data_IF_943609112616
#
_entry.id   IF_943609112616
#
_cell.length_a   1.000
_cell.length_b   1.000
_cell.length_c   1.000
_cell.angle_alpha   90.00
_cell.angle_beta   90.00
_cell.angle_gamma   90.00
#
_symmetry.space_group_name_H-M   'P 1'
#
loop_
_entity.id
_entity.type
_entity.pdbx_description
1 polymer ?
#
# COMPACT_ATOMS: atom_id res chain seq x y z
N UNK A 1 16.02 -6.53 -11.18
CA UNK A 1 14.98 -6.06 -12.14
C UNK A 1 15.43 -4.76 -11.86
N UNK A 2 16.37 -3.69 -13.02
CA UNK A 2 16.84 -2.97 -12.94
C UNK A 2 16.27 -1.58 -12.50
N UNK A 3 14.95 -1.25 -12.22
CA UNK A 3 14.21 -0.37 -12.03
C UNK A 3 13.89 -0.21 -10.16
N UNK A 4 14.21 -1.66 -10.08
CA UNK A 4 13.92 -2.05 -8.43
C UNK A 4 15.03 -1.90 -7.66
N UNK A 5 16.15 -1.96 -8.57
CA UNK A 5 17.59 -1.86 -7.69
C UNK A 5 17.95 -0.05 -7.85
N UNK A 6 17.39 0.19 -9.15
CA UNK A 6 17.79 1.75 -9.09
C UNK A 6 16.86 2.64 -7.98
N UNK A 7 15.49 2.27 -7.65
CA UNK A 7 14.72 2.62 -6.43
C UNK A 7 15.50 2.72 -4.86
N UNK A 8 15.42 1.27 -4.80
CA UNK A 8 16.53 1.25 -3.77
C UNK A 8 16.98 2.94 -3.66
N UNK A 9 17.91 2.30 -4.50
CA UNK A 9 19.81 3.40 -4.47
C UNK A 9 19.11 5.04 -3.99
N UNK A 10 18.01 5.46 -4.41
CA UNK A 10 17.62 6.89 -5.30
C UNK A 10 17.31 6.94 -3.60
N UNK A 11 16.56 6.03 -3.37
CA UNK A 11 16.20 6.35 -1.56
C UNK A 11 16.66 5.96 -0.46
N UNK A 12 17.88 4.93 -0.50
CA UNK A 12 18.93 5.44 0.00
C UNK A 12 19.74 6.72 0.01
N UNK A 13 20.12 7.25 -0.99
CA UNK A 13 20.99 8.16 -1.33
C UNK A 13 20.19 9.39 -1.11
N UNK A 14 18.73 9.47 -1.10
CA UNK A 14 17.51 10.76 -0.36
C UNK A 14 17.52 10.35 1.12
N UNK A 15 18.29 9.45 2.12
CA UNK A 15 18.05 9.10 3.30
C UNK A 15 16.69 8.42 3.83
N UNK A 16 15.73 8.41 2.60
CA UNK A 16 14.68 7.33 3.15
C UNK A 16 14.84 6.00 3.35
N UNK A 17 14.32 5.70 4.37
CA UNK A 17 14.60 4.07 4.57
C UNK A 17 13.78 3.00 3.75
N UNK A 18 13.87 1.93 3.55
CA UNK A 18 13.40 1.03 2.81
C UNK A 18 13.21 -0.17 3.26
N UNK A 19 12.51 -0.89 3.30
CA UNK A 19 12.28 -2.09 4.22
C UNK A 19 11.79 -3.42 2.83
N UNK A 20 13.04 -4.53 2.69
CA UNK A 20 12.88 -5.73 2.14
C UNK A 20 11.75 -6.45 2.96
N UNK A 21 10.69 -6.33 2.46
CA UNK A 21 9.26 -7.61 2.91
C UNK A 21 9.86 -8.68 2.42
N UNK A 22 9.49 -10.02 3.14
CA UNK A 22 9.97 -11.32 2.97
C UNK A 22 9.38 -12.05 1.87
N UNK A 23 8.14 -11.36 1.69
CA UNK A 23 6.80 -11.37 0.59
C UNK A 23 5.79 -10.38 0.13
N UNK A 24 4.74 -10.19 0.32
CA UNK A 24 4.15 -9.11 0.25
C UNK A 24 4.30 -7.68 0.61
N UNK A 25 4.88 -6.77 -0.52
CA UNK A 25 4.66 -5.31 0.23
C UNK A 25 3.82 -4.67 1.16
N UNK A 26 2.61 -5.22 0.44
CA UNK A 26 1.26 -4.52 1.24
C UNK A 26 1.17 -5.08 2.30
N UNK A 27 1.88 -6.71 3.01
CA UNK A 27 1.58 -6.93 4.26
C UNK A 27 2.76 -6.90 4.60
N UNK A 28 3.90 -6.65 4.28
CA UNK A 28 4.54 -6.15 5.52
C UNK A 28 4.22 -4.27 5.94
N UNK A 29 3.54 -3.27 5.02
CA UNK A 29 3.19 -2.76 5.66
C UNK A 29 1.74 -2.36 6.33
N UNK A 30 1.29 -3.07 5.88
CA UNK A 30 -0.01 -3.29 7.27
C UNK A 30 0.74 -3.95 8.28
N UNK A 31 1.63 -4.84 8.40
CA UNK A 31 2.11 -5.39 9.64
C UNK A 31 2.84 -4.06 10.47
N UNK A 32 3.46 -3.40 9.95
CA UNK A 32 3.97 -2.36 11.02
C UNK A 32 3.06 -1.05 10.95
N UNK A 33 1.89 -1.07 10.16
CA UNK A 33 1.04 0.07 10.61
C UNK A 33 0.07 -0.76 11.75
N UNK A 34 0.14 -1.72 12.01
CA UNK A 34 -0.91 -2.41 13.00
C UNK A 34 0.60 -2.70 14.30
N UNK A 35 1.17 -2.52 14.14
CA UNK A 35 2.18 -2.87 15.36
C UNK A 35 2.62 -0.66 15.75
N UNK A 36 1.78 -0.25 15.09
CA UNK A 36 2.17 1.11 15.14
C UNK A 36 3.82 1.92 15.00
N UNK A 37 4.37 1.48 14.47
CA UNK A 37 5.57 1.65 13.80
C UNK A 37 5.00 2.34 12.44
N UNK A 38 4.43 2.84 11.92
CA UNK A 38 4.08 3.64 11.24
C UNK A 38 2.22 3.89 11.13
N UNK A 39 1.99 5.20 10.53
CA UNK A 39 0.81 5.86 10.86
C UNK A 39 -0.44 4.51 9.72
N UNK A 40 -0.16 4.07 9.11
CA UNK A 40 -0.69 4.15 7.83
C UNK A 40 0.15 3.30 6.82
N UNK A 41 -0.45 2.46 6.14
CA UNK A 41 -0.36 2.01 4.66
C UNK A 41 -0.51 3.00 3.73
N UNK A 42 0.14 3.04 2.65
CA UNK A 42 0.30 3.95 1.68
C UNK A 42 -0.27 2.68 -0.11
N UNK A 43 -1.42 2.70 -0.54
CA UNK A 43 -1.18 1.91 -2.27
C UNK A 43 -2.64 2.39 -2.90
N UNK A 44 -2.41 1.96 -3.91
CA UNK A 44 -3.82 2.06 -4.71
C UNK A 44 -4.57 1.00 -4.62
N UNK A 45 -4.45 -0.51 -4.07
CA UNK A 45 -4.54 -1.16 -3.77
C UNK A 45 -5.65 -1.48 -2.39
N UNK A 46 -6.10 -1.95 -2.61
CA UNK A 46 -7.13 -2.73 -0.87
C UNK A 46 -6.46 -3.48 0.35
N UNK A 47 -5.67 -4.19 -0.47
CA UNK A 47 -5.35 -5.53 -0.35
C UNK A 47 -4.14 -5.51 1.60
N UNK A 48 -3.22 -4.40 1.54
CA UNK A 48 -2.77 -3.79 2.94
C UNK A 48 -4.39 -3.80 3.88
N UNK A 49 -5.57 -3.66 3.52
CA UNK A 49 -6.60 -3.50 4.45
C UNK A 49 -7.01 -5.12 4.85
N UNK A 50 -7.18 -5.78 4.12
CA UNK A 50 -7.12 -7.49 3.75
C UNK A 50 -6.24 -7.83 4.77
N UNK A 51 -4.88 -7.65 4.55
CA UNK A 51 -3.80 -8.02 5.51
C UNK A 51 -4.10 -7.60 6.87
N UNK A 52 -4.67 -6.63 7.16
CA UNK A 52 -5.33 -6.09 8.29
C UNK A 52 -4.05 -4.74 8.88
N UNK A 53 -4.00 -3.93 8.05
CA UNK A 53 -3.68 -2.22 7.99
C UNK A 53 -4.62 -1.58 8.87
N UNK A 54 -4.42 -1.30 9.92
CA UNK A 54 -5.77 -0.20 10.28
C UNK A 54 -6.33 0.79 9.68
N UNK A 55 -5.30 1.28 8.84
CA UNK A 55 -5.43 2.61 7.84
C UNK A 55 -4.80 2.02 6.40
N UNK A 56 -5.10 2.67 5.52
CA UNK A 56 -4.88 2.84 4.13
C UNK A 56 -4.85 4.15 3.61
N UNK A 57 -4.04 4.64 2.84
CA UNK A 57 -3.61 6.14 2.29
C UNK A 57 -3.77 5.98 0.97
N UNK A 58 -4.96 6.36 0.53
CA UNK A 58 -4.31 5.95 -1.39
C UNK A 58 -4.39 7.69 -1.63
N UNK A 59 -4.14 7.47 -3.16
CA UNK A 59 -3.50 8.59 -3.65
C UNK A 59 -2.53 9.79 -3.60
N UNK A 60 -1.71 8.96 -2.66
CA UNK A 60 -0.33 10.00 -2.21
C UNK A 60 0.56 10.10 -3.56
N UNK A 61 0.96 8.81 -4.72
CA UNK A 61 1.86 8.98 -5.24
C UNK A 61 0.85 9.63 -6.81
N UNK A 62 -0.59 10.07 -6.68
CA UNK A 62 -0.48 10.32 -7.89
C UNK A 62 -1.62 11.90 -7.71
N UNK A 63 -1.58 12.65 -6.65
CA UNK A 63 -2.10 13.67 -6.03
C UNK A 63 -1.87 14.87 -7.43
N UNK A 64 -2.67 15.33 -7.31
CA UNK A 64 -2.46 16.40 -8.44
C UNK A 64 -4.26 16.78 -9.39
N UNK A 65 -3.66 17.11 -10.57
CA UNK A 65 -4.68 17.73 -11.29
C UNK A 65 -4.29 17.25 -12.61
N UNK A 66 -5.26 15.65 -13.03
CA UNK A 66 -4.92 14.73 -14.23
C UNK A 66 -5.80 15.17 -15.38
N UNK A 67 -5.04 15.43 -16.14
CA UNK A 67 -6.33 15.59 -17.57
C UNK A 67 -6.85 14.12 -17.97
N UNK A 68 -7.94 13.86 -18.27
CA UNK A 68 -8.71 12.70 -18.48
C UNK A 68 -8.30 12.66 -20.16
N UNK A 69 -7.62 11.27 -20.65
CA UNK A 69 -7.14 10.78 -22.17
C UNK A 69 -8.65 11.52 -22.79
N UNK A 70 -8.46 12.09 -23.78
CA UNK A 70 -9.38 12.02 -24.86
C UNK A 70 -10.20 13.10 -24.03
N UNK A 71 -10.23 13.89 -23.19
CA UNK A 71 -11.32 15.06 -22.67
C UNK A 71 -10.37 16.12 -22.38
N UNK A 72 -10.85 17.59 -22.77
CA UNK A 72 -10.73 18.55 -21.77
C UNK A 72 -11.36 18.86 -20.82
N UNK A 73 -11.14 17.86 -20.14
CA UNK A 73 -11.56 17.66 -18.32
C UNK A 73 -10.57 17.36 -17.24
N UNK A 74 -10.41 18.18 -16.52
CA UNK A 74 -9.10 17.90 -15.34
C UNK A 74 -9.84 17.73 -14.08
N UNK A 75 -9.29 16.77 -13.61
CA UNK A 75 -10.15 15.67 -12.47
C UNK A 75 -8.90 16.20 -11.13
N UNK A 76 -9.45 16.42 -10.15
CA UNK A 76 -8.57 16.67 -9.16
C UNK A 76 -8.97 15.94 -8.33
N UNK A 77 -7.38 14.72 -8.30
CA UNK A 77 -7.07 13.51 -6.82
C UNK A 77 -6.26 14.21 -5.75
N UNK A 78 -7.65 13.50 -5.05
CA UNK A 78 -7.09 13.69 -3.37
C UNK A 78 -6.54 12.82 -2.48
N UNK A 79 -6.05 13.42 -1.54
CA UNK A 79 -5.51 11.97 -0.59
C UNK A 79 -6.69 11.16 -0.17
N UNK A 80 -7.16 10.05 -0.10
CA UNK A 80 -8.27 9.88 0.94
C UNK A 80 -7.45 8.53 1.92
N UNK A 81 -7.99 8.77 3.18
CA UNK A 81 -7.73 7.82 3.90
C UNK A 81 -8.89 6.98 4.65
N UNK A 82 -8.72 5.39 4.66
CA UNK A 82 -9.72 4.55 5.03
C UNK A 82 -9.43 4.00 6.15
N UNK A 83 -10.50 3.67 7.00
CA UNK A 83 -10.31 3.36 8.45
C UNK A 83 -10.78 1.79 8.49
N UNK A 84 -9.94 0.61 8.51
CA UNK A 84 -10.71 -0.39 8.32
C UNK A 84 -11.37 -0.77 9.49
N UNK A 85 -11.48 0.12 10.69
CA UNK A 85 -12.28 -0.22 12.00
C UNK A 85 -13.29 -0.03 11.67
N UNK A 86 -13.94 1.34 10.67
CA UNK A 86 -15.23 2.09 10.16
C UNK A 86 -15.68 1.15 9.03
N UNK A 87 -14.68 0.71 8.06
CA UNK A 87 -15.10 -0.07 7.25
C UNK A 87 -15.76 -1.70 7.52
N UNK A 88 -15.31 -2.25 8.82
CA UNK A 88 -15.60 -3.52 9.24
C UNK A 88 -16.94 -3.16 10.29
N UNK A 89 -17.15 -2.04 10.70
CA UNK A 89 -18.14 -1.73 11.71
C UNK A 89 -19.44 -1.18 10.69
N UNK A 90 -19.25 -0.09 8.96
CA UNK A 90 -20.55 0.01 8.30
C UNK A 90 -20.60 -1.24 8.05
N UNK A 91 -19.86 -2.38 7.55
CA UNK A 91 -20.19 -3.24 6.65
C UNK A 91 -20.77 -4.27 7.88
N UNK A 92 -20.68 -4.61 9.20
CA UNK A 92 -21.20 -5.04 10.17
C UNK A 92 -20.28 -6.93 9.87
N UNK A 93 -19.17 -6.89 9.74
CA UNK A 93 -18.17 -7.78 9.19
C UNK A 93 -17.23 -8.08 10.16
N UNK A 94 -16.05 -9.11 10.32
CA UNK A 94 -15.26 -9.01 11.00
C UNK A 94 -13.75 -8.88 9.31
N UNK A 95 -12.60 -8.84 10.03
CA UNK A 95 -11.34 -8.57 8.98
C UNK A 95 -11.40 -10.45 8.21
N UNK A 96 -11.76 -11.28 9.07
CA UNK A 96 -11.83 -12.70 8.68
C UNK A 96 -12.83 -12.99 6.95
N UNK A 97 -14.17 -12.35 7.45
CA UNK A 97 -15.29 -11.93 6.46
C UNK A 97 -14.91 -10.89 5.48
N UNK A 98 -14.20 -9.86 5.53
CA UNK A 98 -13.85 -9.54 4.73
C UNK A 98 -12.71 -9.83 3.62
N UNK A 99 -11.67 -10.93 4.18
CA UNK A 99 -10.59 -11.29 2.97
C UNK A 99 -11.50 -12.15 2.70
N UNK A 100 -12.28 -12.93 3.03
CA UNK A 100 -13.39 -13.92 2.15
C UNK A 100 -14.51 -13.29 1.02
N UNK A 101 -14.86 -11.98 1.28
CA UNK A 101 -14.97 -11.17 0.45
C UNK A 101 -14.55 -10.79 -0.94
N UNK A 102 -13.14 -10.39 -0.17
CA UNK A 102 -12.24 -10.15 -1.26
C UNK A 102 -11.89 -11.26 -2.34
N UNK A 103 -11.62 -12.59 -1.65
CA UNK A 103 -11.43 -14.03 -2.29
C UNK A 103 -12.93 -13.86 -3.35
N UNK A 104 -14.13 -13.55 -2.79
CA UNK A 104 -14.86 -14.22 -3.25
C UNK A 104 -15.06 -13.21 -4.59
N UNK A 105 -14.87 -12.00 -4.32
CA UNK A 105 -14.78 -11.07 -5.65
C UNK A 105 -13.61 -11.14 -6.54
N UNK A 106 -12.28 -11.26 -5.70
CA UNK A 106 -11.30 -11.65 -6.97
C UNK A 106 -10.51 -11.17 -6.23
N UNK A 107 -9.04 -11.62 -6.20
CA UNK A 107 -7.49 -10.82 -5.85
C UNK A 107 -6.96 -11.30 -6.77
N UNK A 108 -5.58 -11.27 -6.72
CA UNK A 108 -4.42 -11.32 -7.59
C UNK A 108 -4.03 -13.04 -7.35
N UNK A 109 -4.53 -13.16 -6.50
CA UNK A 109 -4.00 -15.23 -6.21
C UNK A 109 -5.20 -15.83 -6.44
N UNK A 110 -6.95 -15.04 -7.30
CA UNK A 110 -7.57 -15.62 -8.05
C UNK A 110 -8.25 -14.55 -8.98
N UNK A 111 -7.55 -14.47 -9.97
CA UNK A 111 -8.19 -13.39 -10.99
C UNK A 111 -9.72 -13.57 -11.60
N UNK A 112 -10.19 -12.65 -11.28
CA UNK A 112 -12.15 -12.64 -11.45
C UNK A 112 -12.95 -13.30 -10.86
N UNK A 113 -12.75 -13.79 -9.93
CA UNK A 113 -13.08 -14.09 -8.64
C UNK A 113 -14.45 -15.24 -8.70
N UNK A 114 -15.22 -15.62 -7.81
CA UNK A 114 -16.35 -16.39 -8.32
C UNK A 114 -16.97 -16.26 -9.39
N UNK A 115 -17.32 -16.79 -9.96
CA UNK A 115 -18.42 -16.58 -11.15
C UNK A 115 -19.81 -16.01 -11.12
N UNK A 116 -20.26 -14.77 -11.37
CA UNK A 116 -21.45 -13.89 -11.04
C UNK A 116 -21.55 -13.91 -9.31
N UNK A 117 -20.64 -13.87 -8.73
CA UNK A 117 -20.43 -13.04 -7.21
C UNK A 117 -19.54 -12.08 -7.10
N UNK A 118 -20.34 -10.88 -7.19
CA UNK A 118 -19.66 -9.39 -6.94
C UNK A 118 -20.02 -8.87 -5.78
N UNK A 119 -19.74 -8.03 -5.26
CA UNK A 119 -19.22 -7.31 -4.17
C UNK A 119 -20.60 -7.63 -3.14
N UNK A 120 -21.58 -7.16 -3.53
CA UNK A 120 -23.10 -6.80 -2.90
C UNK A 120 -23.60 -8.65 -2.34
N UNK A 121 -23.31 -9.35 -3.71
CA UNK A 121 -23.03 -10.69 -3.41
C UNK A 121 -22.40 -11.44 -2.36
N UNK A 122 -20.93 -10.67 -2.32
CA UNK A 122 -20.06 -11.72 -1.78
C UNK A 122 -20.17 -11.42 -0.23
N UNK A 123 -20.87 -10.14 -0.07
CA UNK A 123 -21.36 -9.25 1.08
C UNK A 123 -22.39 -10.26 2.07
N UNK A 124 -23.38 -10.67 0.99
CA UNK A 124 -24.42 -11.56 1.67
C UNK A 124 -24.02 -12.67 1.93
N UNK A 125 -23.32 -13.68 0.75
CA UNK A 125 -22.66 -14.76 1.15
C UNK A 125 -21.26 -14.86 2.61
N UNK A 126 -20.87 -14.06 2.93
CA UNK A 126 -19.99 -14.17 4.18
C UNK A 126 -20.69 -13.43 5.39
N UNK A 127 -21.95 -12.59 5.38
CA UNK A 127 -22.62 -12.89 6.83
C UNK A 127 -23.42 -14.04 6.74
N UNK A 128 -23.73 -14.85 5.72
CA UNK A 128 -24.31 -15.87 6.04
C UNK A 128 -23.65 -17.22 6.69
N UNK A 129 -22.91 -17.12 5.65
CA UNK A 129 -21.42 -18.58 6.13
C UNK A 129 -20.03 -17.37 6.83
N UNK A 130 -20.01 -17.71 7.62
CA UNK A 130 -18.72 -16.79 8.37
C UNK A 130 -17.83 -17.22 8.77
N UNK A 131 -17.29 -18.64 8.38
CA UNK A 131 -16.10 -19.25 8.50
C UNK A 131 -15.74 -19.99 6.66
N UNK A 132 -14.71 -20.17 6.32
CA UNK A 132 -14.30 -20.44 5.74
C UNK A 132 -14.39 -21.83 5.11
N UNK A 133 -14.50 -22.63 5.50
CA UNK A 133 -15.45 -23.63 5.82
C UNK A 133 -16.51 -23.99 5.36
N UNK A 134 -17.61 -22.86 6.05
CA UNK A 134 -19.11 -22.47 5.25
C UNK A 134 -19.05 -22.13 3.49
N UNK A 135 -17.92 -21.12 3.73
CA UNK A 135 -17.87 -20.77 2.09
C UNK A 135 -17.49 -21.69 0.98
N UNK A 136 -16.52 -22.35 1.80
CA UNK A 136 -16.23 -23.57 0.73
C UNK A 136 -17.10 -24.96 0.50
N UNK A 137 -18.11 -24.94 1.31
CA UNK A 137 -19.53 -25.55 0.86
C UNK A 137 -20.50 -24.87 0.06
N UNK A 138 -20.65 -23.51 0.12
CA UNK A 138 -21.39 -22.70 -0.17
C UNK A 138 -21.43 -22.50 -1.82
N UNK A 139 -20.04 -22.49 -1.87
CA UNK A 139 -19.86 -22.06 -3.15
C UNK A 139 -19.44 -22.77 -4.46
N UNK A 140 -18.93 -22.86 -5.64
CA UNK A 140 -18.72 -23.75 -6.57
C UNK A 140 -17.06 -23.30 -6.73
N UNK A 141 -15.93 -23.09 -6.02
CA UNK A 141 -14.76 -23.16 -6.38
C UNK A 141 -14.46 -23.94 -7.39
N UNK A 142 -13.44 -22.68 -8.83
CA UNK A 142 -13.06 -23.55 -10.17
C UNK A 142 -11.46 -23.19 -9.92
N UNK A 143 -10.64 -22.80 -9.18
CA UNK A 143 -9.23 -22.06 -9.26
C UNK A 143 -8.20 -23.77 -8.91
N UNK A 144 -6.96 -23.17 -9.77
CA UNK A 144 -6.17 -24.50 -9.33
C UNK A 144 -5.59 -24.14 -8.05
N UNK A 145 -5.64 -22.55 -7.12
CA UNK A 145 -5.37 -23.03 -5.62
C UNK A 145 -6.44 -22.95 -4.72
N UNK A 146 -6.18 -23.40 -3.58
CA UNK A 146 -7.39 -23.37 -2.72
C UNK A 146 -7.80 -22.37 -1.98
N UNK A 147 -8.97 -22.12 -2.00
CA UNK A 147 -9.67 -20.96 -1.30
C UNK A 147 -9.18 -20.63 0.10
N UNK A 148 -8.85 -22.22 1.04
CA UNK A 148 -8.23 -21.43 2.22
C UNK A 148 -6.78 -21.30 2.35
N UNK A 149 -6.06 -21.88 1.52
CA UNK A 149 -4.35 -21.11 1.10
C UNK A 149 -4.62 -19.43 1.02
N UNK A 150 -5.55 -19.05 0.31
CA UNK A 150 -5.43 -17.66 -0.35
C UNK A 150 -5.76 -17.23 1.44
N UNK A 151 -6.92 -17.71 1.53
CA UNK A 151 -7.27 -17.32 2.93
C UNK A 151 -6.37 -17.08 4.34
N UNK A 152 -5.41 -18.04 4.34
CA UNK A 152 -4.58 -18.22 5.37
C UNK A 152 -3.05 -17.37 4.96
N UNK A 153 -2.92 -17.25 3.75
CA UNK A 153 -2.05 -16.29 3.30
C UNK A 153 -2.67 -14.60 4.11
N UNK A 154 -3.46 -14.09 3.42
CA UNK A 154 -4.11 -12.81 3.85
C UNK A 154 -4.23 -12.79 5.74
N UNK A 155 -5.05 -13.67 6.06
CA UNK A 155 -4.73 -13.79 7.49
C UNK A 155 -3.30 -13.86 8.30
N UNK A 156 -2.54 -14.70 8.26
CA UNK A 156 -1.15 -14.68 8.26
C UNK A 156 -0.30 -15.02 7.11
N UNK A 157 0.30 -13.60 6.89
CA UNK A 157 1.14 -13.24 5.56
C UNK A 157 2.46 -13.40 6.53
N UNK A 158 3.82 -14.34 4.95
CA UNK A 158 4.95 -13.86 6.05
C UNK A 158 5.75 -12.52 5.94
N UNK A 159 5.96 -12.21 7.07
CA UNK A 159 6.14 -10.54 7.34
C UNK A 159 7.50 -10.89 8.43
N UNK A 160 8.06 -10.11 8.56
CA UNK A 160 9.30 -9.58 9.36
C UNK A 160 9.34 -8.41 10.53
N UNK A 161 9.72 -8.87 11.46
CA UNK A 161 9.72 -7.43 12.47
C UNK A 161 11.34 -6.69 12.61
N UNK A 162 12.25 -7.60 11.43
CA UNK A 162 14.01 -6.64 11.50
C UNK A 162 13.70 -5.51 10.19
N UNK A 163 13.89 -4.40 10.54
CA UNK A 163 13.69 -3.26 9.88
C UNK A 163 14.06 -1.80 10.76
N UNK A 164 14.17 -0.92 9.95
CA UNK A 164 14.50 0.53 10.89
C UNK A 164 14.12 1.54 9.85
N UNK A 165 13.40 2.32 10.52
CA UNK A 165 12.21 3.31 9.72
C UNK A 165 12.75 4.55 9.91
N UNK A 166 14.27 4.83 10.49
CA UNK A 166 15.11 6.05 10.79
C UNK A 166 15.21 6.46 9.56
N UNK A 167 14.67 7.88 9.64
CA UNK A 167 15.63 8.76 8.24
C UNK A 167 16.85 9.40 8.70
N UNK A 168 17.25 8.84 7.42
CA UNK A 168 18.71 8.96 7.57
C UNK A 168 19.56 10.56 6.58
N UNK A 169 19.97 11.55 6.51
CA UNK A 169 20.89 11.89 5.96
C UNK A 169 20.79 12.23 4.40
N UNK A 170 20.81 12.80 3.91
CA UNK A 170 20.49 12.81 2.43
C UNK A 170 22.00 13.14 1.69
N UNK A 171 22.50 12.08 0.74
CA UNK A 171 23.45 12.31 0.08
C UNK A 171 23.71 13.23 -1.40
N UNK A 172 24.03 14.50 -1.20
CA UNK A 172 23.37 15.22 -2.18
C UNK A 172 24.40 15.03 -3.63
N UNK A 173 25.46 14.66 -2.97
CA UNK A 173 26.88 14.18 -3.95
C UNK A 173 26.23 13.33 -5.05
N UNK A 174 26.25 12.15 -3.99
CA UNK A 174 25.25 10.64 -4.59
C UNK A 174 24.39 11.07 -5.43
N UNK A 175 23.05 11.76 -4.93
CA UNK A 175 22.05 12.06 -6.33
C UNK A 175 22.21 12.78 -7.10
N UNK A 176 23.06 13.28 -7.62
CA UNK A 176 23.87 14.20 -7.98
C UNK A 176 24.16 13.36 -9.42
N UNK A 177 25.12 12.81 -8.87
CA UNK A 177 25.80 11.76 -10.40
C UNK A 177 25.22 10.92 -10.58
N UNK A 178 24.30 9.64 -9.84
CA UNK A 178 23.25 8.82 -10.08
C UNK A 178 22.49 9.53 -11.16
N UNK A 179 21.62 10.81 -10.55
CA UNK A 179 20.80 11.14 -11.61
C UNK A 179 21.13 12.26 -12.79
N UNK A 180 22.58 12.96 -12.44
CA UNK A 180 22.58 13.70 -14.01
C UNK A 180 23.71 12.61 -14.61
N UNK A 181 24.62 12.06 -14.17
CA UNK A 181 25.80 11.46 -14.79
C UNK A 181 25.72 9.96 -15.09
N UNK A 182 24.67 9.30 -14.50
CA UNK A 182 24.50 7.63 -14.82
C UNK A 182 23.09 7.69 -15.89
N UNK A 183 22.34 8.41 -15.20
CA UNK A 183 20.67 8.56 -15.66
C UNK A 183 20.11 10.09 -16.57
N UNK A 184 21.36 10.75 -17.01
CA UNK A 184 21.20 11.98 -17.59
C UNK A 184 20.33 13.08 -17.71
N UNK A 185 19.65 12.84 -16.38
CA UNK A 185 18.34 13.84 -16.00
C UNK A 185 19.31 15.18 -16.05
N UNK A 186 18.12 16.67 -16.00
CA UNK A 186 18.75 17.67 -15.68
C UNK A 186 19.55 18.23 -14.32
N UNK A 187 20.44 18.61 -14.66
CA UNK A 187 21.49 19.09 -13.84
C UNK A 187 20.35 19.68 -12.99
N UNK A 188 20.48 21.07 -13.25
CA UNK A 188 19.51 22.60 -12.92
C UNK A 188 17.74 22.00 -12.31
N UNK A 189 17.30 20.59 -12.65
CA UNK A 189 16.26 19.96 -11.93
C UNK A 189 16.70 18.97 -10.41
N UNK A 190 17.38 18.45 -10.99
CA UNK A 190 17.92 17.78 -9.71
C UNK A 190 18.39 18.65 -8.65
N UNK A 191 19.48 19.37 -8.86
CA UNK A 191 19.75 20.14 -7.53
C UNK A 191 18.45 21.25 -6.91
N UNK A 192 17.60 21.57 -7.98
CA UNK A 192 16.66 22.06 -7.54
C UNK A 192 15.90 21.17 -6.01
N UNK A 193 15.66 20.03 -6.39
CA UNK A 193 14.77 18.69 -5.49
C UNK A 193 16.32 18.34 -4.22
N UNK A 194 17.06 18.30 -4.63
CA UNK A 194 17.35 17.95 -3.34
C UNK A 194 17.94 19.16 -2.53
N UNK A 195 17.72 20.27 -3.32
CA UNK A 195 17.26 21.63 -2.31
C UNK A 195 15.97 21.57 -0.98
N UNK A 196 15.15 20.88 -2.16
CA UNK A 196 13.90 20.64 -1.10
C UNK A 196 13.58 19.77 -0.18
N UNK A 197 14.61 18.54 -0.47
CA UNK A 197 14.88 17.47 0.27
C UNK A 197 15.17 17.72 1.66
N UNK A 198 16.87 18.48 1.03
CA UNK A 198 17.27 18.62 2.35
C UNK A 198 16.75 20.12 3.52
N UNK A 199 15.72 20.94 2.74
CA UNK A 199 14.81 21.60 3.97
C UNK A 199 14.02 20.94 4.21
N UNK A 200 13.36 19.97 4.23
CA UNK A 200 12.20 19.16 4.41
C UNK A 200 12.99 18.90 5.97
N UNK A 201 14.27 17.99 5.43
CA UNK A 201 14.93 17.17 6.86
C UNK A 201 15.44 18.73 7.45
N UNK A 202 15.69 19.60 7.24
CA UNK A 202 15.70 20.39 8.31
C UNK A 202 14.49 21.09 9.24
N UNK A 203 13.36 20.64 8.43
CA UNK A 203 12.17 21.24 9.44
C UNK A 203 11.56 19.96 10.07
N UNK A 204 11.82 18.79 9.63
CA UNK A 204 11.72 17.91 10.14
C UNK A 204 12.29 18.12 11.84
N UNK A 205 13.87 18.19 11.53
CA UNK A 205 14.67 17.91 12.82
C UNK A 205 14.75 19.05 13.83
N UNK A 206 13.34 20.20 13.23
CA UNK A 206 13.59 21.79 14.05
C UNK A 206 12.02 22.02 14.48
N UNK A 207 10.82 20.76 14.38
CA UNK A 207 9.73 21.21 14.22
C UNK A 207 9.23 21.15 15.55
N UNK A 208 8.30 22.20 16.02
CA UNK A 208 7.62 22.50 17.21
C UNK A 208 5.91 21.83 17.15
N UNK A 209 5.27 22.03 18.35
CA UNK A 209 4.44 21.60 17.95
C UNK A 209 3.38 22.38 16.98
N UNK A 210 3.84 23.94 16.31
CA UNK A 210 3.56 24.81 15.23
C UNK A 210 3.25 23.98 13.87
N UNK A 211 4.12 23.14 13.82
CA UNK A 211 4.23 22.20 12.66
C UNK A 211 2.86 21.51 12.00
N UNK A 212 2.40 21.05 13.23
CA UNK A 212 1.38 20.42 13.47
C UNK A 212 -0.37 20.92 13.07
N UNK A 213 -0.72 21.51 13.51
CA UNK A 213 -1.82 23.04 13.82
C UNK A 213 -1.66 24.30 12.93
#
# INVERSE_FOLDING_TARGET
DEMVEDAKRILELMGVPWVQAPSEGEAQAAHMAARGDVWAAASQDYDSLLFGSPRLVRNVTITGRRKLPGKDVYVEVRPEVISLRETLESLGITREQLILLGILVGTDYNPGGVRGVGPKRALEIVKRHRTVEEVERAIKWEFDVPLREIYEFFLSPPVTDEYDVTLKRPDAEGLLRFMVDEHEFSEKRVRKVIDEITEAYKMHAGGGLEAWF
#
